data_IF_802743477322
#
_entry.id   IF_802743477322
#
_cell.length_a   1.000
_cell.length_b   1.000
_cell.length_c   1.000
_cell.angle_alpha   90.00
_cell.angle_beta   90.00
_cell.angle_gamma   90.00
#
_symmetry.space_group_name_H-M   'P 1'
#
loop_
_entity.id
_entity.type
_entity.pdbx_description
1 polymer ?
#
# COMPACT_ATOMS: atom_id res chain seq x y z
N UNK A 1 0.53 19.29 -4.42
CA UNK A 1 -0.88 18.91 -4.36
C UNK A 1 -1.15 18.80 -4.99
N UNK A 2 -2.58 17.37 -4.65
CA UNK A 2 -3.32 16.66 -5.35
C UNK A 2 -4.45 17.42 -6.29
N UNK A 3 -4.91 18.20 -5.75
CA UNK A 3 -5.94 19.58 -5.90
C UNK A 3 -5.45 20.45 -7.50
N UNK A 4 -3.86 20.40 -7.26
CA UNK A 4 -3.05 21.40 -8.31
C UNK A 4 -3.19 21.30 -9.67
N UNK A 5 -3.29 19.85 -10.04
CA UNK A 5 -3.35 19.40 -11.29
C UNK A 5 -4.77 20.49 -12.29
N UNK A 6 -4.36 20.55 -13.46
CA UNK A 6 -5.65 20.71 -14.65
C UNK A 6 -6.09 19.46 -14.71
N UNK A 7 -7.67 19.55 -14.63
CA UNK A 7 -7.89 18.56 -14.68
C UNK A 7 -7.92 17.77 -16.42
N UNK A 8 -8.27 16.81 -16.39
CA UNK A 8 -8.68 15.92 -17.68
C UNK A 8 -9.58 15.93 -18.45
N UNK A 9 -9.45 15.90 -19.88
CA UNK A 9 -10.24 17.01 -20.90
C UNK A 9 -11.85 16.40 -20.19
N UNK A 10 -11.76 14.65 -20.15
CA UNK A 10 -13.38 14.19 -19.45
C UNK A 10 -13.84 14.85 -18.40
N UNK A 11 -13.29 15.64 -17.63
CA UNK A 11 -13.71 16.33 -16.51
C UNK A 11 -15.56 16.90 -17.17
N UNK A 12 -15.51 17.86 -18.60
CA UNK A 12 -16.63 18.02 -18.92
C UNK A 12 -17.99 17.05 -19.08
N UNK A 13 -17.44 15.77 -19.00
CA UNK A 13 -18.60 14.83 -19.00
C UNK A 13 -19.24 14.97 -17.73
N UNK A 14 -18.88 15.29 -16.76
CA UNK A 14 -19.30 15.58 -14.79
C UNK A 14 -19.22 14.04 -14.65
N UNK A 15 -19.52 13.96 -13.41
CA UNK A 15 -19.26 13.50 -12.13
C UNK A 15 -20.25 11.29 -12.17
N UNK A 16 -19.95 10.70 -12.62
CA UNK A 16 -21.05 9.33 -12.85
C UNK A 16 -21.23 8.97 -11.27
N UNK A 17 -22.50 8.50 -11.12
CA UNK A 17 -23.19 7.96 -9.63
C UNK A 17 -22.85 6.74 -9.28
N UNK A 18 -22.43 5.78 -9.81
CA UNK A 18 -21.13 5.39 -9.38
C UNK A 18 -20.33 4.89 -10.75
N UNK A 19 -18.71 4.44 -10.67
CA UNK A 19 -18.26 4.18 -11.32
C UNK A 19 -18.42 2.66 -12.27
N UNK A 20 -18.39 2.88 -14.10
CA UNK A 20 -19.30 1.74 -14.74
C UNK A 20 -18.04 0.47 -13.96
N UNK A 21 -18.93 -0.82 -13.98
CA UNK A 21 -18.68 -2.03 -14.06
C UNK A 21 -19.35 -2.74 -14.87
N UNK A 22 -20.20 -2.04 -16.24
CA UNK A 22 -20.34 -2.55 -17.33
C UNK A 22 -20.00 -1.68 -18.84
N UNK A 23 -20.18 -2.14 -19.77
CA UNK A 23 -20.21 -1.43 -21.38
C UNK A 23 -21.57 -0.43 -21.44
N UNK A 24 -22.31 -1.19 -20.87
CA UNK A 24 -24.05 -0.21 -21.01
C UNK A 24 -23.92 0.51 -19.87
N UNK A 25 -23.18 0.69 -18.64
CA UNK A 25 -23.03 2.04 -17.55
C UNK A 25 -22.49 2.80 -18.42
N UNK A 26 -21.04 2.08 -19.48
CA UNK A 26 -20.35 3.14 -19.83
C UNK A 26 -21.46 4.30 -20.85
N UNK A 27 -21.96 3.50 -21.81
CA UNK A 27 -22.75 3.95 -22.89
C UNK A 27 -23.55 5.07 -22.17
N UNK A 28 -24.42 4.67 -20.80
CA UNK A 28 -24.93 5.68 -20.71
C UNK A 28 -24.66 6.83 -19.76
N UNK A 29 -23.16 6.81 -19.68
CA UNK A 29 -22.51 7.57 -19.08
C UNK A 29 -21.57 8.42 -20.62
N UNK A 30 -22.45 8.10 -21.86
CA UNK A 30 -21.70 8.78 -22.69
C UNK A 30 -20.35 8.16 -23.26
N UNK A 31 -19.75 7.59 -22.68
CA UNK A 31 -18.20 6.67 -22.28
C UNK A 31 -17.95 5.82 -23.64
N UNK A 32 -16.89 6.19 -25.03
CA UNK A 32 -16.39 5.21 -26.29
C UNK A 32 -15.36 4.12 -25.18
N UNK A 33 -14.65 4.43 -24.15
CA UNK A 33 -13.37 4.19 -23.14
C UNK A 33 -13.30 4.69 -21.77
N UNK A 34 -12.75 3.83 -21.09
CA UNK A 34 -12.36 4.15 -19.70
C UNK A 34 -10.92 4.46 -20.22
N UNK A 35 -10.32 5.48 -19.07
CA UNK A 35 -9.19 6.15 -19.54
C UNK A 35 -8.36 5.36 -18.13
N UNK A 36 -8.85 4.83 -17.45
CA UNK A 36 -8.07 3.70 -16.02
C UNK A 36 -9.23 2.81 -15.45
N UNK A 37 -8.93 1.54 -15.58
CA UNK A 37 -9.16 0.27 -15.15
C UNK A 37 -9.26 0.02 -13.73
N UNK A 38 -9.81 -0.31 -12.80
CA UNK A 38 -9.71 -0.42 -11.71
C UNK A 38 -9.74 -2.44 -11.13
N UNK A 39 -9.09 -3.13 -11.03
CA UNK A 39 -9.51 -4.54 -10.93
C UNK A 39 -9.29 -4.71 -9.44
N UNK A 40 -10.43 -5.34 -8.74
CA UNK A 40 -10.59 -5.35 -7.25
C UNK A 40 -10.37 -6.55 -6.58
N UNK A 41 -10.15 -7.48 -5.40
CA UNK A 41 -10.68 -8.63 -4.97
C UNK A 41 -11.99 -8.22 -4.16
N UNK A 42 -12.18 -7.58 -4.12
CA UNK A 42 -13.49 -7.11 -3.18
C UNK A 42 -14.55 -6.75 -4.28
N UNK A 43 -16.28 -6.77 -3.93
CA UNK A 43 -17.09 -6.40 -4.22
C UNK A 43 -17.14 -4.65 -4.25
N UNK A 44 -17.75 -4.18 -5.20
CA UNK A 44 -17.86 -2.84 -5.26
C UNK A 44 -18.82 -1.79 -4.29
N UNK A 45 -18.17 -1.27 -3.55
CA UNK A 45 -19.13 -0.38 -2.73
C UNK A 45 -18.19 0.66 -2.58
N UNK A 46 -19.16 1.81 -2.94
CA UNK A 46 -18.81 3.12 -3.51
C UNK A 46 -18.96 4.11 -1.52
N UNK A 47 -18.12 3.65 -1.10
CA UNK A 47 -17.65 4.02 0.11
C UNK A 47 -16.43 4.66 0.66
N UNK A 48 -16.00 5.29 1.48
CA UNK A 48 -14.57 6.17 1.65
C UNK A 48 -13.63 5.15 2.67
N UNK A 49 -14.57 4.08 2.73
CA UNK A 49 -13.45 2.79 3.70
C UNK A 49 -13.13 2.12 2.67
N UNK A 50 -13.90 1.73 1.20
CA UNK A 50 -12.84 0.62 0.50
C UNK A 50 -12.04 1.36 -0.12
N UNK A 51 -10.70 0.85 -0.40
CA UNK A 51 -9.40 1.74 -1.10
C UNK A 51 -10.01 2.02 -2.57
N UNK A 52 -10.24 1.01 -3.05
CA UNK A 52 -10.42 1.09 -5.00
C UNK A 52 -11.47 1.94 -4.95
N UNK A 53 -12.92 2.71 -4.20
CA UNK A 53 -13.06 3.93 -4.26
C UNK A 53 -12.61 4.77 -3.91
N UNK A 54 -11.88 4.88 -2.50
CA UNK A 54 -11.03 6.25 -2.92
C UNK A 54 -10.20 6.31 -4.05
N UNK A 55 -9.91 5.25 -4.27
CA UNK A 55 -8.67 5.69 -6.08
C UNK A 55 -9.60 5.84 -6.86
N UNK A 56 -10.55 5.43 -7.20
CA UNK A 56 -11.39 5.82 -8.29
C UNK A 56 -12.17 7.19 -8.12
N UNK A 57 -12.76 7.23 -7.27
CA UNK A 57 -13.12 8.79 -7.00
C UNK A 57 -12.06 10.14 -6.95
N UNK A 58 -10.69 9.38 -6.50
CA UNK A 58 -9.86 10.60 -6.25
C UNK A 58 -9.40 10.82 -7.76
N UNK A 59 -9.35 9.03 -8.78
CA UNK A 59 -8.94 9.84 -10.08
C UNK A 59 -10.42 10.53 -11.40
N UNK A 60 -11.44 10.15 -10.83
CA UNK A 60 -12.58 10.64 -11.04
C UNK A 60 -12.02 12.00 -11.03
N UNK A 61 -12.10 12.45 -10.03
CA UNK A 61 -11.90 13.97 -9.04
C UNK A 61 -11.01 14.72 -10.43
N UNK A 62 -9.80 14.03 -10.17
CA UNK A 62 -8.75 14.44 -11.35
C UNK A 62 -9.42 15.03 -13.15
N UNK A 63 -11.08 14.34 -12.77
CA UNK A 63 -11.22 13.94 -14.66
C UNK A 63 -11.07 13.21 -15.90
N UNK A 64 -10.58 12.32 -14.78
CA UNK A 64 -10.30 10.69 -15.80
C UNK A 64 -11.86 10.00 -15.54
N UNK A 65 -11.84 9.21 -16.98
CA UNK A 65 -12.81 8.10 -16.78
C UNK A 65 -12.31 6.76 -16.21
N UNK A 66 -13.09 6.14 -15.09
CA UNK A 66 -12.54 5.22 -14.28
C UNK A 66 -13.91 4.31 -14.23
N UNK A 67 -12.99 2.82 -15.05
CA UNK A 67 -14.09 1.63 -14.38
C UNK A 67 -13.85 0.84 -13.48
N UNK A 68 -14.50 -0.41 -12.69
CA UNK A 68 -13.89 -1.11 -11.81
C UNK A 68 -14.62 -2.53 -12.37
N UNK A 69 -13.44 -3.32 -12.37
CA UNK A 69 -14.03 -4.26 -12.40
C UNK A 69 -13.61 -5.45 -10.96
N UNK A 70 -15.18 -5.76 -10.46
CA UNK A 70 -15.09 -5.86 -9.12
C UNK A 70 -15.44 -8.03 -9.17
N UNK A 71 -14.09 -8.11 -8.47
CA UNK A 71 -13.94 -9.42 -8.48
C UNK A 71 -14.31 -10.35 -9.83
N UNK A 72 -13.62 -9.82 -10.93
CA UNK A 72 -13.44 -10.88 -12.12
C UNK A 72 -13.01 -12.10 -11.96
N UNK A 73 -14.05 -13.34 -12.54
CA UNK A 73 -13.23 -14.50 -12.37
C UNK A 73 -11.98 -15.32 -13.15
N UNK A 74 -11.17 -15.17 -12.32
CA UNK A 74 -9.79 -15.72 -13.06
C UNK A 74 -9.36 -17.03 -13.46
N UNK A 75 -10.77 -17.62 -13.56
CA UNK A 75 -10.08 -19.05 -14.76
C UNK A 75 -10.52 -18.44 -16.26
N UNK A 76 -10.41 -17.63 -16.73
CA UNK A 76 -10.08 -17.21 -17.76
C UNK A 76 -9.77 -15.72 -18.24
N UNK A 77 -8.89 -15.17 -18.93
CA UNK A 77 -8.88 -13.45 -19.41
C UNK A 77 -9.91 -12.82 -20.00
N UNK A 78 -11.23 -13.47 -20.49
CA UNK A 78 -12.27 -12.41 -20.65
C UNK A 78 -13.15 -12.07 -19.84
N UNK A 79 -13.26 -12.27 -18.76
CA UNK A 79 -13.70 -11.11 -17.81
C UNK A 79 -13.18 -9.90 -17.42
N UNK A 80 -11.57 -9.86 -17.64
CA UNK A 80 -10.51 -8.70 -17.66
C UNK A 80 -10.72 -7.96 -18.93
N UNK A 81 -11.49 -8.51 -19.95
CA UNK A 81 -11.91 -7.61 -20.90
C UNK A 81 -12.97 -7.15 -21.52
N UNK A 82 -13.90 -7.00 -20.06
CA UNK A 82 -15.52 -6.48 -20.52
C UNK A 82 -15.16 -5.04 -20.53
N UNK A 83 -14.88 -4.37 -19.87
CA UNK A 83 -15.15 -2.82 -20.03
C UNK A 83 -13.78 -2.30 -21.33
N UNK A 84 -13.31 -3.24 -21.83
CA UNK A 84 -12.45 -2.90 -23.10
C UNK A 84 -10.55 -2.34 -22.71
N UNK A 85 -10.26 -1.83 -23.92
CA UNK A 85 -9.07 -1.60 -23.49
C UNK A 85 -8.94 -0.12 -23.09
N UNK A 86 -8.49 -0.01 -21.54
CA UNK A 86 -8.26 1.31 -21.07
C UNK A 86 -7.30 2.10 -21.99
N UNK A 87 -7.22 3.73 -21.96
CA UNK A 87 -6.63 4.49 -22.32
C UNK A 87 -5.17 4.74 -21.66
N UNK A 88 -4.62 4.58 -20.44
CA UNK A 88 -4.24 4.70 -19.71
C UNK A 88 -3.23 3.50 -19.21
N UNK A 89 -3.66 3.35 -18.01
CA UNK A 89 -3.62 1.96 -17.20
C UNK A 89 -4.67 1.10 -16.79
N UNK A 90 -4.14 -0.59 -16.11
CA UNK A 90 -5.03 -0.88 -15.15
C UNK A 90 -4.13 -0.56 -13.74
N UNK A 91 -5.25 0.05 -12.91
CA UNK A 91 -4.78 -0.29 -11.50
C UNK A 91 -5.39 -1.89 -10.94
N UNK A 92 -4.09 -2.27 -10.15
CA UNK A 92 -4.77 -3.74 -9.67
C UNK A 92 -4.39 -3.66 -8.08
N UNK A 93 -5.98 -4.27 -6.82
CA UNK A 93 -5.41 -4.49 -5.32
C UNK A 93 -5.99 -5.92 -5.47
N UNK A 94 -5.75 -6.39 -4.30
CA UNK A 94 -6.13 -7.74 -3.46
C UNK A 94 -7.88 -7.32 -3.17
N UNK A 95 -8.17 -6.07 -2.97
CA UNK A 95 -9.16 -5.54 -1.63
C UNK A 95 -8.83 -4.84 -0.66
N UNK A 96 -9.36 -4.69 0.20
CA UNK A 96 -9.36 -3.88 1.78
C UNK A 96 -8.72 -4.67 2.69
N UNK A 97 -8.48 -6.42 2.17
CA UNK A 97 -7.75 -7.35 3.14
C UNK A 97 -6.80 -7.76 2.04
N UNK A 98 -5.46 -8.80 2.82
CA UNK A 98 -4.95 -9.76 1.96
C UNK A 98 -5.16 -10.92 1.73
N UNK A 99 -5.35 -10.65 0.29
CA UNK A 99 -6.29 -12.50 -0.26
C UNK A 99 -6.10 -13.85 0.94
N UNK A 100 -4.92 -14.22 1.15
CA UNK A 100 -4.60 -14.93 1.98
C UNK A 100 -5.28 -14.63 3.50
N UNK A 101 -4.88 -13.88 4.21
CA UNK A 101 -5.86 -13.73 5.33
C UNK A 101 -6.95 -13.68 4.99
N UNK A 102 -7.93 -13.36 4.23
CA UNK A 102 -9.10 -13.11 4.09
C UNK A 102 -9.80 -14.60 3.76
N UNK A 103 -8.78 -15.50 2.89
CA UNK A 103 -9.17 -17.23 2.73
C UNK A 103 -9.17 -18.02 3.82
N UNK A 104 -7.92 -17.88 5.05
CA UNK A 104 -7.21 -18.92 5.55
C UNK A 104 -7.30 -17.95 6.66
N UNK A 105 -7.76 -18.85 8.45
CA UNK A 105 -7.38 -18.33 9.38
C UNK A 105 -6.15 -18.30 9.83
N UNK A 106 -5.29 -17.95 10.80
CA UNK A 106 -4.07 -18.10 11.49
C UNK A 106 -3.49 -19.72 11.52
N UNK A 107 -4.42 -20.93 11.83
CA UNK A 107 -3.94 -22.09 11.83
C UNK A 107 -4.50 -22.65 10.65
N UNK A 108 -4.32 -21.93 9.27
CA UNK A 108 -4.51 -22.05 7.57
C UNK A 108 -5.77 -23.12 7.37
N UNK A 109 -7.00 -22.92 8.26
CA UNK A 109 -7.75 -23.54 7.42
C UNK A 109 -8.62 -22.85 6.41
N UNK A 110 -9.15 -22.91 5.91
CA UNK A 110 -9.97 -22.37 5.10
C UNK A 110 -11.50 -21.88 5.10
N UNK A 111 -11.53 -20.54 5.19
CA UNK A 111 -12.74 -20.20 5.38
C UNK A 111 -14.12 -20.32 4.72
N UNK A 112 -15.11 -20.37 5.09
CA UNK A 112 -16.16 -21.03 4.18
C UNK A 112 -16.57 -19.43 3.38
N UNK A 113 -16.27 -18.19 4.43
CA UNK A 113 -16.55 -17.01 4.00
C UNK A 113 -15.87 -16.21 3.78
N UNK A 114 -16.85 -15.01 2.91
CA UNK A 114 -15.48 -14.09 2.40
C UNK A 114 -16.78 -12.59 2.77
N UNK A 115 -16.00 -11.59 3.76
CA UNK A 115 -16.73 -10.57 3.90
C UNK A 115 -16.99 -9.63 2.86
N UNK A 116 -15.98 -9.54 2.27
CA UNK A 116 -16.21 -8.43 1.03
C UNK A 116 -16.66 -9.14 -0.19
N UNK A 117 -17.41 -10.21 0.12
CA UNK A 117 -17.95 -10.79 -1.24
C UNK A 117 -19.89 -10.85 -1.19
N UNK A 118 -20.75 -10.63 -2.17
CA UNK A 118 -21.92 -10.45 -2.25
C UNK A 118 -21.81 -12.22 -1.77
N UNK A 119 -23.24 -11.85 -0.36
CA UNK A 119 -23.93 -12.61 -0.03
C UNK A 119 -22.81 -13.67 1.10
N UNK A 120 -21.66 -12.91 1.37
CA UNK A 120 -20.45 -13.82 1.84
C UNK A 120 -19.93 -14.79 1.53
N UNK A 121 -20.01 -15.18 -0.18
CA UNK A 121 -19.68 -16.13 -0.56
C UNK A 121 -18.11 -16.47 -0.75
N UNK A 122 -17.82 -17.63 0.41
CA UNK A 122 -16.44 -18.13 0.21
C UNK A 122 -15.90 -18.21 -1.02
N UNK A 123 -14.58 -18.12 -1.98
CA UNK A 123 -13.55 -18.34 -2.65
C UNK A 123 -13.80 -17.82 -4.25
N UNK A 124 -14.32 -16.47 -3.87
CA UNK A 124 -14.71 -15.44 -5.43
C UNK A 124 -13.72 -14.33 -5.67
N UNK A 125 -12.39 -14.66 -4.44
CA UNK A 125 -11.04 -13.88 -5.41
C UNK A 125 -10.09 -15.49 -5.26
N UNK A 126 -8.72 -15.14 -6.32
CA UNK A 126 -7.72 -15.89 -5.90
C UNK A 126 -6.59 -16.01 -4.69
N UNK A 127 -5.89 -16.52 -4.42
CA UNK A 127 -4.80 -16.58 -3.77
C UNK A 127 -3.79 -15.97 -4.21
N UNK A 128 -3.14 -14.77 -3.56
CA UNK A 128 -2.49 -13.92 -4.21
C UNK A 128 -3.16 -12.56 -5.46
N UNK A 129 -4.53 -12.33 -5.01
CA UNK A 129 -4.83 -11.86 -6.03
C UNK A 129 -4.12 -10.70 -7.12
N UNK A 130 -3.37 -9.82 -6.56
CA UNK A 130 -2.49 -8.51 -7.26
C UNK A 130 -1.91 -9.67 -8.07
N UNK A 131 -1.22 -11.21 -7.72
CA UNK A 131 -0.60 -11.42 -8.84
C UNK A 131 -1.27 -12.25 -10.02
N UNK A 132 -2.24 -13.06 -9.63
CA UNK A 132 -3.32 -14.04 -10.31
C UNK A 132 -4.04 -12.44 -11.55
N UNK A 133 -4.58 -11.44 -10.67
CA UNK A 133 -5.09 -10.49 -11.77
C UNK A 133 -4.19 -10.05 -12.44
N UNK A 134 -2.93 -9.58 -12.13
CA UNK A 134 -1.84 -8.69 -13.19
C UNK A 134 -1.89 -9.64 -13.85
N UNK A 135 -1.59 -10.97 -14.03
CA UNK A 135 -1.08 -11.68 -15.23
C UNK A 135 -2.42 -11.79 -16.58
N UNK A 136 -3.53 -12.59 -15.72
CA UNK A 136 -4.77 -12.21 -16.33
C UNK A 136 -4.96 -10.91 -17.53
N UNK A 137 -4.87 -9.37 -16.18
CA UNK A 137 -4.76 -8.31 -17.43
C UNK A 137 -3.58 -8.26 -18.36
N UNK A 138 -2.61 -8.89 -18.36
CA UNK A 138 -1.64 -9.67 -18.79
C UNK A 138 -1.73 -10.19 -20.13
N UNK A 139 -2.50 -11.15 -20.31
CA UNK A 139 -3.08 -11.83 -21.46
C UNK A 139 -4.02 -11.31 -21.79
N UNK A 140 -5.19 -10.81 -21.00
CA UNK A 140 -6.14 -9.96 -22.12
C UNK A 140 -5.34 -8.43 -23.28
N UNK A 141 -4.49 -7.96 -22.74
CA UNK A 141 -4.10 -6.47 -22.93
C UNK A 141 -2.38 -6.49 -22.64
N UNK A 142 -1.65 -7.16 -23.58
CA UNK A 142 -0.05 -6.94 -23.51
C UNK A 142 0.67 -5.88 -23.29
N UNK A 143 0.51 -4.70 -24.22
CA UNK A 143 0.82 -2.97 -24.31
C UNK A 143 0.63 -2.37 -23.54
N UNK A 144 -0.80 -2.93 -22.11
CA UNK A 144 -0.80 -1.62 -21.35
C UNK A 144 -0.68 -1.69 -20.32
N UNK A 145 -0.07 -0.55 -19.51
CA UNK A 145 0.61 -1.04 -18.07
C UNK A 145 -0.52 -1.08 -17.57
N UNK A 146 0.54 -1.55 -16.52
CA UNK A 146 -0.12 -2.67 -15.14
C UNK A 146 0.87 -2.21 -13.91
N UNK A 147 -0.35 -1.74 -12.90
CA UNK A 147 0.26 -0.69 -11.68
C UNK A 147 -0.47 -1.59 -10.96
N UNK A 148 -0.05 -2.49 -9.79
CA UNK A 148 -0.23 -2.55 -8.47
C UNK A 148 -0.16 -1.62 -7.15
N UNK A 149 -1.34 -2.15 -6.29
CA UNK A 149 -0.96 -1.28 -5.51
C UNK A 149 -2.34 -1.99 -4.06
N UNK A 150 -2.74 -1.48 -3.19
CA UNK A 150 -3.21 -2.14 -1.51
C UNK A 150 -2.14 -2.71 -1.15
N UNK A 151 -2.86 -2.95 0.19
CA UNK A 151 -2.42 -3.58 0.89
C UNK A 151 -1.11 -4.97 0.76
N UNK A 152 -1.79 -6.06 -0.13
CA UNK A 152 -1.04 -6.96 -0.59
C UNK A 152 0.05 -6.40 -1.55
N UNK A 153 0.12 -5.44 -2.24
CA UNK A 153 1.43 -5.26 -2.62
C UNK A 153 2.16 -4.32 -1.76
N UNK A 154 1.78 -3.59 -0.88
CA UNK A 154 2.03 -2.64 -0.04
C UNK A 154 3.85 -3.65 0.57
N UNK A 155 2.79 -4.14 1.18
CA UNK A 155 3.91 -5.21 2.27
C UNK A 155 4.61 -6.23 1.76
N UNK A 156 4.51 -6.24 0.26
CA UNK A 156 5.06 -7.60 -0.48
C UNK A 156 5.98 -6.68 -1.20
N UNK A 157 6.31 -5.38 -1.13
CA UNK A 157 7.19 -4.88 -2.21
C UNK A 157 8.64 -5.19 -2.46
N UNK A 158 9.21 -5.61 -1.21
CA UNK A 158 10.99 -6.23 -1.29
C UNK A 158 10.47 -7.78 -0.81
N UNK A 159 11.40 -8.33 -0.92
CA UNK A 159 11.29 -9.74 -0.19
C UNK A 159 10.75 -9.78 1.04
N UNK A 160 10.14 -11.16 0.67
CA UNK A 160 8.84 -11.26 2.24
C UNK A 160 9.03 -12.34 3.06
N UNK A 161 8.65 -12.99 4.09
CA UNK A 161 8.16 -13.90 4.51
C UNK A 161 6.89 -14.23 4.34
N UNK A 162 6.42 -15.44 3.71
CA UNK A 162 5.18 -15.90 3.35
C UNK A 162 4.33 -16.99 4.49
N UNK A 163 3.64 -16.78 5.47
CA UNK A 163 3.60 -17.33 6.60
C UNK A 163 2.72 -18.69 5.87
N UNK A 164 2.00 -18.83 5.04
CA UNK A 164 1.32 -19.80 4.17
C UNK A 164 2.22 -20.69 3.30
N UNK A 165 3.42 -20.44 3.22
CA UNK A 165 4.47 -21.40 2.38
C UNK A 165 5.70 -21.62 3.33
N UNK A 166 5.90 -20.44 4.52
CA UNK A 166 7.03 -21.05 5.31
C UNK A 166 7.87 -20.35 4.78
N UNK A 167 8.19 -19.71 3.86
CA UNK A 167 9.56 -19.50 2.87
C UNK A 167 9.10 -17.81 2.59
N UNK A 168 10.31 -17.29 2.45
CA UNK A 168 10.69 -16.17 2.00
C UNK A 168 10.41 -15.99 0.30
N UNK A 169 9.49 -15.16 0.05
CA UNK A 169 9.10 -14.71 -1.29
C UNK A 169 9.89 -13.75 -1.71
N UNK A 170 9.78 -13.59 -3.24
CA UNK A 170 10.61 -12.05 -4.22
C UNK A 170 9.55 -11.29 -3.97
N UNK A 171 9.89 -9.91 -4.00
CA UNK A 171 9.09 -8.62 -4.44
C UNK A 171 7.67 -9.46 -5.22
N UNK A 172 6.52 -9.15 -5.03
CA UNK A 172 5.19 -9.21 -5.57
C UNK A 172 5.48 -8.54 -7.22
N UNK A 173 6.50 -7.62 -6.89
CA UNK A 173 6.15 -6.91 -8.40
C UNK A 173 6.82 -7.64 -9.53
N UNK A 174 7.99 -8.69 -9.18
CA UNK A 174 8.30 -9.41 -10.01
C UNK A 174 7.53 -10.83 -10.22
N UNK A 175 6.78 -11.20 -9.38
CA UNK A 175 6.11 -12.51 -9.78
C UNK A 175 4.78 -11.69 -10.37
N UNK A 176 4.02 -10.63 -10.26
CA UNK A 176 3.16 -9.94 -10.37
C UNK A 176 3.68 -9.81 -12.04
N UNK A 177 4.57 -9.45 -12.33
CA UNK A 177 4.82 -8.99 -13.87
C UNK A 177 3.88 -7.56 -14.16
N UNK A 178 4.08 -6.89 -13.30
CA UNK A 178 3.31 -5.39 -13.37
C UNK A 178 4.83 -4.33 -13.58
N UNK A 179 4.34 -3.44 -14.34
CA UNK A 179 5.05 -2.08 -14.79
C UNK A 179 5.67 -1.51 -13.64
N UNK A 180 4.98 -0.89 -12.67
CA UNK A 180 4.76 -0.57 -11.30
C UNK A 180 4.15 -1.01 -9.99
N UNK A 181 4.80 -0.78 -9.25
CA UNK A 181 4.57 -0.53 -8.07
C UNK A 181 3.80 0.28 -7.18
N UNK A 182 2.48 0.90 -6.62
CA UNK A 182 1.99 1.52 -5.76
C UNK A 182 2.31 1.46 -4.02
N UNK A 183 3.10 1.77 -3.62
CA UNK A 183 2.95 1.29 -2.05
C UNK A 183 2.42 2.48 -0.73
N UNK A 184 2.27 2.44 0.33
CA UNK A 184 1.81 3.91 0.89
C UNK A 184 0.29 3.70 0.74
N UNK A 185 -0.17 5.35 1.05
CA UNK A 185 -1.17 5.78 0.84
C UNK A 185 -0.84 6.09 -0.70
N UNK A 186 -1.96 5.80 -1.88
CA UNK A 186 -1.79 5.77 -3.16
C UNK A 186 -2.14 6.79 -3.79
N UNK A 187 -2.80 8.15 -3.52
CA UNK A 187 -3.58 8.84 -4.03
C UNK A 187 -3.34 9.82 -4.36
N UNK A 188 -1.83 10.67 -3.80
CA UNK A 188 -0.82 10.93 -4.58
C UNK A 188 0.24 11.11 -6.21
N UNK A 189 0.25 9.20 -5.61
CA UNK A 189 0.85 8.78 -6.79
C UNK A 189 -0.14 8.31 -8.20
N UNK A 190 -1.04 7.94 -7.68
CA UNK A 190 -2.04 7.75 -9.05
C UNK A 190 -2.49 9.02 -9.44
N UNK A 191 -2.90 10.15 -9.22
CA UNK A 191 -2.48 11.45 -10.00
C UNK A 191 -1.67 11.71 -10.54
N UNK A 192 -0.64 11.52 -10.57
CA UNK A 192 0.63 11.60 -11.14
C UNK A 192 0.58 10.64 -12.06
N UNK A 193 0.73 9.85 -12.07
CA UNK A 193 1.20 8.82 -12.64
C UNK A 193 0.17 8.93 -14.13
N UNK A 194 -1.40 9.01 -13.71
CA UNK A 194 -2.28 9.48 -14.40
C UNK A 194 -1.81 10.72 -15.25
N UNK A 195 -1.74 11.58 -14.57
CA UNK A 195 -1.54 13.12 -15.53
C UNK A 195 -0.14 12.67 -16.48
N UNK A 196 0.91 11.90 -15.92
CA UNK A 196 2.25 11.80 -16.54
C UNK A 196 2.13 10.75 -17.77
N UNK A 197 1.36 10.04 -18.04
CA UNK A 197 0.67 8.97 -18.69
C UNK A 197 -0.07 9.89 -19.72
N UNK A 198 -1.12 10.61 -19.47
CA UNK A 198 -2.29 11.28 -20.47
C UNK A 198 -1.20 12.12 -20.95
N UNK A 199 -0.28 13.07 -20.64
CA UNK A 199 0.78 13.28 -21.27
C UNK A 199 1.60 13.09 -22.34
N UNK A 200 1.47 11.80 -22.07
CA UNK A 200 2.66 10.71 -23.23
C UNK A 200 3.50 10.08 -22.89
N UNK A 201 4.10 10.48 -21.33
CA UNK A 201 4.90 9.57 -20.82
C UNK A 201 4.86 8.17 -20.73
N UNK A 202 5.87 7.83 -20.87
CA UNK A 202 5.91 6.33 -21.31
C UNK A 202 6.23 5.82 -19.60
N UNK A 203 5.53 4.35 -19.50
CA UNK A 203 5.40 4.11 -17.76
C UNK A 203 7.10 3.63 -17.53
N UNK A 204 7.34 3.45 -18.26
CA UNK A 204 9.42 2.60 -18.14
C UNK A 204 10.05 4.23 -17.14
N UNK A 205 9.38 5.04 -17.95
CA UNK A 205 10.16 6.72 -17.60
C UNK A 205 9.74 7.29 -16.14
N UNK A 206 8.74 6.64 -15.43
CA UNK A 206 8.15 6.89 -14.02
C UNK A 206 9.08 6.25 -12.95
N UNK A 207 9.99 6.76 -13.17
CA UNK A 207 11.37 6.24 -12.10
C UNK A 207 11.08 7.14 -10.93
N UNK A 208 10.85 8.30 -10.85
CA UNK A 208 10.87 9.37 -9.55
C UNK A 208 9.55 9.60 -8.89
N UNK A 209 8.95 8.74 -9.07
CA UNK A 209 7.66 9.52 -8.24
C UNK A 209 7.23 8.33 -6.73
N UNK A 210 7.46 9.27 -5.60
CA UNK A 210 7.41 8.64 -4.53
C UNK A 210 6.14 8.30 -3.80
N UNK A 211 6.53 6.74 -3.27
CA UNK A 211 5.90 5.79 -2.67
C UNK A 211 5.46 4.83 -3.94
N UNK A 212 6.57 4.78 -5.09
CA UNK A 212 6.12 3.87 -5.87
C UNK A 212 7.69 2.77 -6.03
N UNK A 213 7.37 1.95 -7.07
CA UNK A 213 8.23 0.48 -6.91
C UNK A 213 8.73 -0.01 -8.11
N UNK A 214 10.19 -0.11 -8.79
CA UNK A 214 10.06 -0.15 -9.78
C UNK A 214 11.16 -0.95 -10.74
N UNK A 215 11.47 -2.25 -11.54
CA UNK A 215 12.43 -2.98 -11.48
C UNK A 215 13.34 -2.37 -12.83
N UNK A 216 14.80 -2.79 -12.38
CA UNK A 216 15.59 -1.93 -13.33
C UNK A 216 16.84 -3.13 -13.33
N UNK A 217 17.75 -3.05 -13.98
CA UNK A 217 19.07 -3.76 -13.99
C UNK A 217 20.37 -3.06 -13.54
N UNK A 218 20.58 -2.26 -13.03
CA UNK A 218 21.53 -1.55 -12.15
C UNK A 218 20.92 -0.09 -11.87
N UNK A 219 21.71 0.70 -10.76
CA UNK A 219 21.47 2.13 -10.66
C UNK A 219 22.04 3.22 -11.11
N UNK A 220 21.19 4.33 -11.38
CA UNK A 220 21.43 5.06 -12.55
C UNK A 220 22.47 5.61 -12.26
N UNK A 221 23.16 6.69 -13.07
CA UNK A 221 24.24 7.34 -13.14
C UNK A 221 24.28 8.17 -12.20
N UNK A 222 25.63 8.55 -11.52
CA UNK A 222 25.72 9.81 -10.43
C UNK A 222 24.75 9.35 -8.96
N UNK A 223 24.28 8.23 -9.26
CA UNK A 223 23.56 7.52 -7.39
C UNK A 223 25.14 7.37 -6.71
N UNK A 224 24.41 7.68 -5.59
CA UNK A 224 25.54 7.21 -4.44
C UNK A 224 24.82 5.46 -4.04
N UNK A 225 25.39 4.52 -3.72
CA UNK A 225 25.16 3.34 -3.49
C UNK A 225 25.74 3.43 -1.87
N UNK A 226 24.60 2.81 -0.68
CA UNK A 226 25.34 2.85 0.35
C UNK A 226 24.90 1.17 1.16
N UNK A 227 25.95 0.50 1.72
CA UNK A 227 25.28 -0.89 1.99
C UNK A 227 24.62 -0.40 3.21
N UNK A 228 23.81 -1.43 3.54
CA UNK A 228 22.38 -1.15 4.51
C UNK A 228 23.34 -1.63 6.14
N UNK A 229 24.27 -2.13 6.08
CA UNK A 229 25.36 -2.74 7.05
C UNK A 229 25.99 -1.07 7.78
N UNK A 230 26.36 -0.28 6.80
CA UNK A 230 26.49 0.94 7.20
C UNK A 230 25.55 1.78 8.15
N UNK A 231 24.40 1.44 7.94
CA UNK A 231 23.28 2.27 8.89
C UNK A 231 22.70 1.61 9.95
N UNK A 232 22.75 0.18 9.92
CA UNK A 232 22.40 -0.70 10.94
C UNK A 232 23.13 -1.97 10.76
N UNK A 233 24.32 -2.02 12.02
CA UNK A 233 25.10 -3.33 11.96
C UNK A 233 24.25 -4.70 13.10
N UNK A 234 24.05 -5.82 11.89
CA UNK A 234 22.89 -6.95 12.55
C UNK A 234 24.31 -7.47 13.53
N UNK A 235 23.55 -7.27 15.42
CA UNK A 235 23.71 -7.75 16.06
C UNK A 235 24.14 -9.50 16.93
N UNK A 236 24.89 -10.02 17.69
CA UNK A 236 24.23 -11.14 17.66
C UNK A 236 22.96 -11.69 17.68
N UNK A 237 22.71 -12.48 17.50
CA UNK A 237 21.24 -13.06 17.63
C UNK A 237 21.23 -13.89 19.30
N UNK A 238 20.34 -12.89 20.49
CA UNK A 238 20.21 -13.26 21.31
C UNK A 238 19.66 -14.23 21.35
N UNK A 239 19.72 -15.59 21.87
CA UNK A 239 18.72 -16.51 22.26
C UNK A 239 17.82 -16.28 22.99
N UNK A 240 16.85 -16.53 22.39
CA UNK A 240 15.35 -16.51 23.00
C UNK A 240 14.55 -17.37 23.85
N UNK A 241 14.84 -16.79 25.60
CA UNK A 241 14.42 -17.63 26.12
C UNK A 241 13.29 -18.28 26.10
N UNK A 242 12.96 -19.73 26.31
CA UNK A 242 11.71 -20.18 26.02
C UNK A 242 10.60 -19.75 27.83
N UNK A 243 9.57 -18.83 27.28
CA UNK A 243 9.29 -18.07 27.98
C UNK A 243 8.14 -19.06 29.34
N UNK A 244 8.11 -19.93 28.93
CA UNK A 244 7.18 -21.69 29.61
C UNK A 244 8.89 -22.44 30.11
N UNK A 245 10.02 -22.05 30.17
CA UNK A 245 11.04 -23.03 30.48
C UNK A 245 11.26 -22.51 32.03
N UNK A 246 10.76 -24.06 32.92
CA UNK A 246 10.63 -23.74 33.75
C UNK A 246 12.98 -23.73 33.90
N UNK A 247 13.16 -22.81 35.03
CA UNK A 247 14.39 -23.11 34.55
C UNK A 247 15.19 -23.87 35.78
N UNK A 248 15.98 -24.97 34.91
CA UNK A 248 17.06 -25.91 35.61
C UNK A 248 18.53 -24.54 35.52
N UNK A 249 19.24 -24.33 36.54
CA UNK A 249 20.41 -23.58 35.92
C UNK A 249 21.60 -24.28 35.31
N UNK A 250 22.20 -24.42 34.12
CA UNK A 250 23.40 -24.33 33.50
C UNK A 250 24.29 -23.37 33.28
N UNK A 251 25.45 -23.74 33.94
CA UNK A 251 27.37 -22.81 34.00
C UNK A 251 27.41 -23.10 32.62
N UNK A 252 27.91 -22.22 32.07
CA UNK A 252 28.64 -22.12 30.39
C UNK A 252 30.10 -22.62 30.26
N UNK A 253 29.69 -23.42 29.15
CA UNK A 253 31.35 -24.17 28.76
C UNK A 253 31.33 -23.14 27.03
N UNK A 254 32.65 -23.25 27.51
CA UNK A 254 33.42 -21.94 26.05
C UNK A 254 33.54 -23.26 25.22
N UNK A 255 33.29 -23.21 23.84
CA UNK A 255 34.02 -23.41 22.61
C UNK A 255 33.69 -22.78 21.33
N UNK A 256 34.93 -22.66 20.42
CA UNK A 256 35.38 -21.68 19.27
C UNK A 256 34.83 -22.32 17.97
N UNK A 257 34.51 -21.86 16.79
CA UNK A 257 35.44 -21.60 15.79
C UNK A 257 34.19 -20.77 14.88
N UNK A 258 35.31 -20.16 13.77
CA UNK A 258 34.49 -19.06 12.95
C UNK A 258 34.84 -20.63 11.25
N UNK A 259 34.25 -19.59 10.44
CA UNK A 259 34.39 -19.27 8.77
C UNK A 259 34.17 -18.15 8.33
N UNK A 260 34.66 -16.95 7.79
CA UNK A 260 35.94 -17.93 6.29
C UNK A 260 35.43 -17.25 5.25
N UNK A 261 36.21 -16.05 5.03
CA UNK A 261 35.95 -14.83 4.17
C UNK A 261 35.71 -15.28 1.96
N UNK A 262 34.71 -15.17 1.61
CA UNK A 262 34.89 -15.18 0.47
C UNK A 262 34.75 -13.69 -0.58
N UNK A 263 35.59 -13.52 -1.36
CA UNK A 263 36.34 -12.64 -2.25
C UNK A 263 35.11 -11.61 -2.69
N UNK A 264 35.34 -10.39 -2.41
CA UNK A 264 34.32 -9.13 -2.69
C UNK A 264 34.89 -8.59 -4.15
N UNK A 265 33.71 -8.06 -4.90
CA UNK A 265 33.48 -7.40 -6.06
C UNK A 265 34.10 -5.75 -5.19
N UNK A 266 34.86 -5.37 -5.78
CA UNK A 266 35.05 -4.12 -5.16
C UNK A 266 33.91 -2.58 -5.44
N UNK A 267 32.66 -2.45 -5.13
CA UNK A 267 31.76 -1.46 -4.52
C UNK A 267 32.42 -0.54 -3.96
N UNK A 268 32.56 0.63 -4.19
CA UNK A 268 32.73 2.11 -3.78
C UNK A 268 31.89 2.03 -2.45
N UNK A 269 31.89 2.19 -1.46
CA UNK A 269 30.98 2.14 -0.38
C UNK A 269 31.28 3.64 0.12
N UNK A 270 30.91 4.65 0.28
CA UNK A 270 30.65 5.88 1.23
C UNK A 270 30.38 5.97 2.78
N UNK A 271 31.38 5.75 2.66
CA UNK A 271 30.86 5.66 4.76
C UNK A 271 30.48 6.88 5.35
N UNK A 272 30.37 8.10 4.82
CA UNK A 272 29.55 9.10 5.11
C UNK A 272 28.75 9.97 3.76
N UNK A 273 27.57 9.62 3.71
CA UNK A 273 27.17 10.30 3.10
C UNK A 273 26.11 11.70 3.38
N UNK A 274 26.42 12.80 2.78
CA UNK A 274 26.02 14.31 3.52
C UNK A 274 25.08 14.31 3.28
N UNK A 275 24.07 14.82 4.13
CA UNK A 275 22.64 15.09 4.61
C UNK A 275 22.25 16.15 3.22
N UNK A 276 23.13 16.50 2.19
CA UNK A 276 23.27 17.08 0.98
C UNK A 276 22.73 16.02 -0.42
N UNK A 277 23.02 15.11 -0.37
CA UNK A 277 23.67 13.84 -1.24
C UNK A 277 22.28 12.82 -1.00
N UNK A 278 21.30 13.03 0.04
CA UNK A 278 20.49 12.11 0.39
C UNK A 278 19.00 11.60 -0.93
N UNK A 279 19.20 12.85 -1.57
CA UNK A 279 18.31 12.82 -2.86
C UNK A 279 18.73 11.84 -3.73
N UNK A 280 19.91 11.96 -3.65
CA UNK A 280 20.99 11.07 -5.27
C UNK A 280 21.44 9.78 -4.43
N UNK A 281 20.79 9.20 -3.02
CA UNK A 281 22.03 8.22 -2.48
C UNK A 281 20.75 7.36 -2.38
N UNK A 282 21.19 5.67 -2.68
CA UNK A 282 19.98 4.77 -2.52
C UNK A 282 20.52 3.53 -1.28
N UNK A 283 19.79 3.38 -0.65
CA UNK A 283 20.30 2.10 0.51
C UNK A 283 20.13 0.96 -0.41
N UNK A 284 21.65 0.01 -0.49
CA UNK A 284 20.82 -0.94 -0.71
C UNK A 284 21.19 -1.97 0.06
N UNK A 285 19.52 -2.88 0.19
CA UNK A 285 19.36 -4.06 0.77
C UNK A 285 20.20 -5.26 0.46
N UNK A 286 20.03 -6.57 1.14
CA UNK A 286 20.67 -7.76 1.56
C UNK A 286 19.61 -8.04 0.41
N UNK A 287 20.15 -8.83 -0.94
CA UNK A 287 19.70 -9.52 -1.77
C UNK A 287 18.71 -10.46 -1.30
N UNK A 288 17.70 -10.47 -1.96
CA UNK A 288 16.86 -11.96 -1.76
C UNK A 288 17.52 -13.34 -1.53
N UNK A 289 18.43 -13.83 -2.36
CA UNK A 289 19.09 -14.86 -1.40
C UNK A 289 19.49 -14.84 -0.11
N UNK A 290 20.64 -13.50 -0.16
CA UNK A 290 20.91 -13.63 1.33
C UNK A 290 19.66 -13.56 2.71
N UNK A 291 18.00 -12.71 1.77
CA UNK A 291 17.28 -13.06 3.01
C UNK A 291 16.32 -14.19 3.43
N UNK A 292 17.17 -14.82 1.82
CA UNK A 292 16.02 -16.16 2.22
C UNK A 292 17.06 -17.32 2.71
N UNK A 293 18.16 -17.64 2.69
CA UNK A 293 19.41 -17.92 3.06
C UNK A 293 19.79 -17.62 4.81
N UNK A 294 19.68 -16.42 5.03
CA UNK A 294 19.69 -15.77 6.41
C UNK A 294 18.90 -15.15 7.22
N UNK A 295 18.32 -15.55 8.39
CA UNK A 295 17.09 -15.13 9.03
C UNK A 295 17.46 -13.83 9.80
N UNK A 296 18.80 -13.63 10.07
CA UNK A 296 19.24 -11.90 10.26
C UNK A 296 19.34 -11.10 9.63
N UNK A 297 19.80 -11.55 8.43
CA UNK A 297 19.65 -10.46 7.09
C UNK A 297 17.80 -10.29 7.04
N UNK A 298 17.32 -11.26 6.80
CA UNK A 298 15.78 -10.73 6.65
C UNK A 298 15.24 -9.80 8.51
N UNK A 299 15.66 -10.07 9.26
CA UNK A 299 15.59 -9.26 9.87
C UNK A 299 16.05 -7.84 9.83
N UNK A 300 17.67 -7.98 9.59
CA UNK A 300 17.96 -6.54 9.22
C UNK A 300 17.26 -5.93 7.95
N UNK A 301 17.12 -6.26 6.88
CA UNK A 301 16.24 -5.82 5.67
C UNK A 301 15.15 -5.31 6.28
N UNK A 302 14.29 -6.19 6.95
CA UNK A 302 12.93 -5.58 7.79
C UNK A 302 13.09 -4.06 8.33
N UNK A 303 14.42 -3.74 9.18
CA UNK A 303 14.37 -3.06 10.27
C UNK A 303 15.40 -1.47 9.42
N UNK A 304 15.66 -2.03 7.93
CA UNK A 304 16.06 -0.85 7.39
C UNK A 304 15.05 -0.52 6.34
N UNK A 305 13.99 -1.03 5.89
CA UNK A 305 12.65 -0.47 5.89
C UNK A 305 11.97 0.14 6.31
N UNK A 306 11.89 -0.24 7.83
CA UNK A 306 11.25 0.78 8.79
C UNK A 306 12.13 1.90 9.21
N UNK A 307 13.70 2.31 9.47
CA UNK A 307 14.18 3.03 9.25
C UNK A 307 14.27 3.89 8.20
N UNK A 308 14.00 3.90 6.80
CA UNK A 308 13.82 4.76 5.70
C UNK A 308 12.14 5.16 5.44
N UNK A 309 11.31 4.62 6.92
CA UNK A 309 9.70 4.61 6.39
C UNK A 309 9.35 5.95 6.88
N UNK A 310 10.49 7.21 6.80
CA UNK A 310 10.00 8.68 7.47
C UNK A 310 9.72 9.31 6.16
N UNK A 311 9.22 9.60 5.41
CA UNK A 311 8.93 10.46 3.84
C UNK A 311 9.92 12.02 4.37
N UNK A 312 10.27 12.19 5.48
CA UNK A 312 11.25 13.66 5.45
C UNK A 312 12.90 13.34 4.88
N UNK A 313 12.86 11.88 5.70
CA UNK A 313 14.51 11.98 5.34
C UNK A 313 14.74 10.29 4.90
N UNK A 314 13.69 9.64 3.91
CA UNK A 314 13.92 8.35 3.62
C UNK A 314 14.94 8.90 2.58
N UNK A 315 15.79 7.53 2.47
CA UNK A 315 16.20 7.24 1.31
C UNK A 315 15.47 6.64 0.06
N UNK A 316 15.88 6.43 -1.27
CA UNK A 316 15.22 5.23 -1.91
C UNK A 316 16.15 4.04 -1.33
N UNK A 317 15.13 2.68 -1.50
CA UNK A 317 15.69 1.55 -1.08
C UNK A 317 16.42 0.92 -2.60
N UNK A 318 17.16 0.00 -2.74
CA UNK A 318 17.06 -0.94 -4.15
C UNK A 318 17.41 -3.11 -3.58
N UNK A 319 16.65 -3.36 -3.30
CA UNK A 319 17.28 -5.27 -3.33
C UNK A 319 16.72 -5.64 -4.73
N UNK A 320 18.38 -6.41 -4.66
CA UNK A 320 18.68 -7.41 -6.02
C UNK A 320 17.73 -8.55 -5.60
N UNK A 321 17.47 -9.43 -6.98
CA UNK A 321 16.60 -10.72 -6.89
C UNK A 321 17.07 -11.21 -8.00
N UNK A 322 18.24 -12.09 -7.91
CA UNK A 322 18.64 -12.98 -9.12
C UNK A 322 19.34 -11.66 -9.70
N UNK A 323 19.27 -11.25 -11.35
CA UNK A 323 19.72 -10.65 -12.16
C UNK A 323 19.38 -8.86 -12.03
N UNK A 324 18.23 -8.96 -11.45
CA UNK A 324 17.47 -7.14 -11.46
C UNK A 324 17.09 -6.81 -9.69
N UNK A 325 17.52 -5.66 -10.14
CA UNK A 325 17.41 -4.52 -9.08
C UNK A 325 15.83 -4.49 -9.00
N UNK A 326 15.01 -4.70 -7.58
CA UNK A 326 13.59 -3.89 -7.60
C UNK A 326 14.41 -2.63 -6.50
N UNK A 327 13.99 -1.24 -6.93
CA UNK A 327 14.10 -0.08 -6.97
C UNK A 327 12.35 0.56 -5.93
N UNK A 328 12.85 1.02 -4.81
CA UNK A 328 11.77 1.87 -3.82
C UNK A 328 12.11 3.27 -4.09
N UNK A 329 11.40 3.88 -4.69
CA UNK A 329 11.26 5.31 -4.13
C UNK A 329 11.04 5.63 -2.69
N UNK A 330 11.33 6.65 -2.48
CA UNK A 330 11.00 6.70 -1.07
C UNK A 330 9.30 7.39 -0.37
N UNK A 331 8.65 6.75 0.39
CA UNK A 331 7.45 6.96 0.81
C UNK A 331 6.73 8.40 0.20
N UNK A 332 5.80 8.28 0.23
CA UNK A 332 5.43 9.43 -0.73
C UNK A 332 4.97 10.55 0.84
N UNK A 333 4.77 11.77 0.47
CA UNK A 333 4.33 13.16 1.50
C UNK A 333 2.93 12.87 1.79
N UNK A 334 2.69 12.65 3.08
CA UNK A 334 1.51 12.75 3.45
C UNK A 334 0.52 13.53 2.90
N UNK A 335 -1.00 13.25 3.03
CA UNK A 335 -1.80 14.38 2.45
C UNK A 335 -2.01 15.52 3.30
N UNK A 336 -1.95 16.63 3.19
CA UNK A 336 -2.06 18.03 3.84
C UNK A 336 -4.04 17.27 4.51
N UNK A 337 -4.51 18.50 5.88
CA UNK A 337 -5.70 18.25 5.84
C UNK A 337 -6.70 18.40 4.74
N UNK A 338 -6.28 19.54 4.33
CA UNK A 338 -7.48 19.80 3.08
C UNK A 338 -7.29 19.16 1.94
N UNK A 339 -5.87 18.39 1.46
CA UNK A 339 -6.21 17.16 0.64
C UNK A 339 -7.26 16.05 1.21
N UNK A 340 -7.02 16.19 2.26
CA UNK A 340 -7.51 14.73 3.33
C UNK A 340 -8.86 14.62 2.68
N UNK A 341 -9.59 15.91 3.38
CA UNK A 341 -10.92 16.16 3.71
C UNK A 341 -11.37 16.50 2.05
N UNK A 342 -10.68 16.79 0.80
CA UNK A 342 -11.04 16.84 -0.53
C UNK A 342 -10.94 15.49 -0.82
N UNK A 343 -10.41 14.06 -0.58
CA UNK A 343 -10.77 12.74 -0.47
C UNK A 343 -11.70 12.28 -0.04
N UNK A 344 -12.20 12.50 1.21
CA UNK A 344 -13.02 12.15 1.84
C UNK A 344 -14.72 12.61 1.39
N UNK A 345 -14.47 14.06 1.00
CA UNK A 345 -15.86 14.49 0.72
C UNK A 345 -16.00 14.36 -1.20
N UNK A 346 -15.42 13.53 -1.80
CA UNK A 346 -15.71 13.43 -2.93
C UNK A 346 -17.31 12.44 -2.71
N UNK A 347 -18.28 12.48 -3.77
CA UNK A 347 -19.42 12.25 -3.95
C UNK A 347 -19.60 10.47 -4.27
N UNK A 348 -19.41 9.82 -2.66
CA UNK A 348 -19.33 8.74 -2.41
C UNK A 348 -21.08 8.42 -2.31
N UNK A 349 -21.57 7.07 -3.32
CA UNK A 349 -23.35 6.88 -2.97
C UNK A 349 -23.32 6.38 -1.66
N UNK A 350 -21.98 6.17 -0.85
CA UNK A 350 -21.87 4.98 0.76
C UNK A 350 -23.24 3.77 0.70
N UNK A 351 -23.06 2.94 -0.90
CA UNK A 351 -24.08 2.09 -0.80
C UNK A 351 -23.13 1.16 -1.80
N UNK A 352 -23.31 -0.63 -1.86
CA UNK A 352 -23.24 -1.37 -2.62
C UNK A 352 -23.39 -0.56 -4.30
N UNK A 353 -22.90 -1.49 -5.35
CA UNK A 353 -23.15 -0.85 -6.75
C UNK A 353 -24.77 -1.59 -6.89
N UNK A 354 -25.80 -1.04 -7.76
CA UNK A 354 -26.68 -1.90 -7.35
C UNK A 354 -26.93 -2.98 -8.35
N UNK A 355 -25.80 -3.24 -8.83
CA UNK A 355 -26.06 -4.71 -10.06
C UNK A 355 -25.76 -6.18 -8.93
N UNK A 356 -25.71 -5.69 -7.61
CA UNK A 356 -25.50 -6.29 -6.72
C UNK A 356 -26.83 -6.47 -5.83
N UNK A 357 -27.90 -5.75 -6.61
CA UNK A 357 -28.99 -6.15 -5.71
C UNK A 357 -29.47 -6.30 -4.12
N UNK A 358 -29.99 -7.22 -4.17
CA UNK A 358 -30.19 -7.47 -2.46
C UNK A 358 -29.53 -8.37 -2.06
N UNK A 359 -28.18 -8.64 -2.06
CA UNK A 359 -26.99 -9.20 -1.52
C UNK A 359 -26.95 -8.92 -0.45
N UNK A 360 -26.05 -9.80 0.25
CA UNK A 360 -25.86 -8.84 1.82
C UNK A 360 -23.78 -9.04 1.30
N UNK A 361 -23.50 -8.04 1.72
CA UNK A 361 -22.06 -7.61 1.74
C UNK A 361 -21.92 -7.56 3.30
N UNK A 362 -21.21 -8.16 3.63
CA UNK A 362 -21.08 -8.24 5.81
C UNK A 362 -20.34 -7.40 5.50
N UNK A 363 -19.20 -6.94 5.11
CA UNK A 363 -18.18 -5.41 5.21
C UNK A 363 -19.06 -4.44 5.14
N UNK A 364 -19.37 -4.35 4.39
CA UNK A 364 -20.23 -3.20 4.51
C UNK A 364 -21.57 -2.65 5.22
N UNK A 365 -22.21 -4.24 5.80
CA UNK A 365 -23.31 -3.88 6.72
C UNK A 365 -22.41 -3.58 8.06
N UNK A 366 -21.33 -3.86 8.31
CA UNK A 366 -20.40 -3.57 9.31
C UNK A 366 -19.64 -1.87 9.42
N UNK A 367 -19.57 -1.87 8.31
CA UNK A 367 -18.97 -0.15 8.03
C UNK A 367 -19.72 1.11 7.40
N UNK A 368 -20.80 0.88 7.58
CA UNK A 368 -21.51 1.97 6.68
C UNK A 368 -22.05 2.80 7.54
N UNK A 369 -21.44 2.26 9.20
CA UNK A 369 -21.79 3.84 10.00
C UNK A 369 -20.54 4.31 10.31
N UNK A 370 -19.56 3.69 10.10
CA UNK A 370 -18.05 4.04 10.28
C UNK A 370 -17.73 5.07 9.67
N UNK A 371 -16.59 6.13 10.29
CA UNK A 371 -16.44 7.43 10.04
C UNK A 371 -14.80 7.74 10.19
N UNK A 372 -13.87 7.52 9.36
CA UNK A 372 -12.47 7.72 9.13
C UNK A 372 -11.96 8.53 9.77
N UNK A 373 -11.42 9.40 10.59
CA UNK A 373 -11.22 10.29 10.96
C UNK A 373 -9.59 10.84 10.65
N UNK A 374 -8.91 9.99 10.55
CA UNK A 374 -7.44 10.08 10.47
C UNK A 374 -6.57 8.78 9.43
N UNK A 375 -5.23 9.00 9.16
CA UNK A 375 -4.59 7.81 8.84
C UNK A 375 -3.25 7.93 9.83
N UNK A 376 -2.76 6.55 9.34
CA UNK A 376 -1.21 6.85 9.93
C UNK A 376 -0.88 5.77 11.32
N UNK A 377 0.13 5.48 11.74
CA UNK A 377 0.20 5.39 12.76
C UNK A 377 2.22 4.97 13.62
N UNK A 378 1.82 5.83 14.58
CA UNK A 378 3.09 5.62 15.04
C UNK A 378 3.99 5.03 16.44
N UNK A 379 3.24 3.93 16.39
CA UNK A 379 2.93 2.76 17.47
C UNK A 379 4.49 2.38 17.36
N UNK A 380 5.01 1.55 16.15
CA UNK A 380 6.39 1.60 15.65
C UNK A 380 6.22 -0.21 16.19
N UNK A 381 5.30 -0.33 16.32
CA UNK A 381 5.23 -2.15 16.27
C UNK A 381 5.84 -3.26 14.99
N UNK A 382 6.92 -4.00 15.71
CA UNK A 382 7.22 -4.41 14.60
C UNK A 382 6.61 -5.57 13.70
N UNK A 383 6.52 -5.47 12.28
CA UNK A 383 5.62 -6.02 10.98
C UNK A 383 4.46 -5.07 11.25
N UNK A 384 3.87 -4.46 11.89
CA UNK A 384 2.85 -3.20 11.35
C UNK A 384 2.50 -3.37 10.01
N UNK A 385 1.29 -3.72 9.94
CA UNK A 385 0.57 -3.23 8.30
C UNK A 385 0.55 -1.63 8.57
N UNK A 386 -0.21 -1.54 9.41
CA UNK A 386 -0.75 0.06 9.42
C UNK A 386 0.54 0.97 9.38
N UNK A 387 1.59 0.98 10.11
CA UNK A 387 3.20 1.99 9.79
C UNK A 387 3.52 1.44 8.32
N UNK A 388 3.78 0.67 7.96
CA UNK A 388 4.24 0.23 6.52
C UNK A 388 3.43 0.61 5.74
N UNK A 389 1.75 0.67 5.55
CA UNK A 389 0.79 0.93 4.17
C UNK A 389 0.36 2.30 4.60
N UNK A 390 0.45 2.72 5.86
CA UNK A 390 -0.24 4.56 5.78
C UNK A 390 0.78 5.57 6.45
N UNK A 391 2.18 4.89 6.79
CA UNK A 391 2.98 5.31 7.37
C UNK A 391 2.61 5.95 8.90
N UNK A 392 3.99 6.23 9.07
CA UNK A 392 4.27 6.78 10.75
C UNK A 392 3.61 8.16 11.17
N UNK A 393 3.21 8.77 10.21
CA UNK A 393 2.54 10.81 10.75
C UNK A 393 1.39 10.32 10.34
N UNK A 394 0.67 11.26 11.43
CA UNK A 394 -0.89 10.66 11.81
C UNK A 394 -0.95 12.03 10.12
N UNK A 395 -1.97 11.45 9.79
CA UNK A 395 -3.16 12.14 8.84
C UNK A 395 -4.76 12.87 9.24
N UNK A 396 -5.00 14.11 9.69
CA UNK A 396 -6.12 14.08 10.08
C UNK A 396 -6.84 15.17 9.17
N UNK A 397 -8.25 14.32 9.46
CA UNK A 397 -9.42 15.43 8.76
C UNK A 397 -9.67 16.51 9.59
N UNK A 398 -9.77 17.58 8.83
CA UNK A 398 -10.90 18.67 9.68
C UNK A 398 -12.37 18.16 10.42
N UNK A 399 -12.75 18.79 11.45
CA UNK A 399 -13.34 18.29 12.78
C UNK A 399 -14.98 18.50 11.30
N UNK A 400 -14.62 19.63 10.95
CA UNK A 400 -15.87 19.72 10.16
C UNK A 400 -16.42 19.25 8.56
N UNK A 401 -14.80 18.40 8.31
CA UNK A 401 -15.18 17.44 7.38
C UNK A 401 -16.13 16.06 7.90
N UNK A 402 -15.12 15.80 8.63
CA UNK A 402 -15.82 14.78 9.64
C UNK A 402 -17.18 14.58 10.11
N UNK A 403 -18.06 16.14 10.63
CA UNK A 403 -19.11 16.42 10.87
C UNK A 403 -19.86 16.48 9.75
N UNK A 404 -19.84 16.96 8.42
CA UNK A 404 -20.37 16.75 7.25
C UNK A 404 -20.42 15.23 6.60
N UNK A 405 -19.57 14.55 6.85
CA UNK A 405 -19.85 12.98 6.68
C UNK A 405 -20.89 12.38 7.44
N UNK A 406 -20.81 12.34 8.97
CA UNK A 406 -21.66 11.75 9.95
C UNK A 406 -23.28 12.63 9.28
N UNK A 407 -23.12 13.82 8.82
CA UNK A 407 -24.56 14.68 8.33
C UNK A 407 -25.12 13.55 6.89
N UNK A 408 -23.55 13.13 6.00
CA UNK A 408 -23.90 12.97 5.08
C UNK A 408 -24.65 11.43 5.34
N UNK A 409 -24.56 10.57 6.17
CA UNK A 409 -24.27 9.36 7.19
C UNK A 409 -25.83 9.46 7.17
N UNK A 410 -26.25 10.47 8.30
CA UNK A 410 -27.98 10.54 8.99
C UNK A 410 -28.58 10.29 7.50
N UNK A 411 -28.47 11.56 6.37
CA UNK A 411 -29.25 11.71 5.43
C UNK A 411 -29.25 10.84 4.28
N UNK A 412 -28.74 9.68 3.92
CA UNK A 412 -28.10 9.13 2.90
C UNK A 412 -28.21 8.13 3.23
N UNK A 413 -27.91 7.03 4.20
CA UNK A 413 -27.37 5.36 4.77
C UNK A 413 -28.50 4.98 5.16
N UNK A 414 -29.01 3.89 4.66
CA UNK A 414 -30.30 3.34 4.83
C UNK A 414 -29.92 2.61 5.73
N UNK A 415 -31.19 2.82 7.03
CA UNK A 415 -31.57 2.28 7.90
C UNK A 415 -29.98 2.57 9.33
N UNK A 416 -29.72 3.85 9.24
CA UNK A 416 -29.13 4.60 10.22
C UNK A 416 -29.59 4.58 11.34
N UNK A 417 -29.07 4.05 12.80
CA UNK A 417 -30.23 3.86 13.94
C UNK A 417 -29.90 5.25 15.00
N UNK A 418 -28.95 6.11 14.39
CA UNK A 418 -28.72 7.19 14.98
C UNK A 418 -27.64 7.42 15.60
N UNK A 419 -26.29 6.05 15.27
CA UNK A 419 -25.47 5.57 16.46
C UNK A 419 -24.58 5.74 15.14
N UNK A 420 -23.38 6.06 15.33
CA UNK A 420 -22.12 6.26 14.74
C UNK A 420 -21.28 4.60 15.22
N UNK A 421 -20.81 4.04 14.74
CA UNK A 421 -20.23 2.78 15.16
C UNK A 421 -18.95 2.83 15.48
N UNK A 422 -18.61 2.91 14.54
CA UNK A 422 -16.77 3.25 15.17
C UNK A 422 -16.19 4.82 13.97
N UNK A 423 -15.48 5.59 15.21
CA UNK A 423 -14.13 6.88 14.46
C UNK A 423 -13.07 6.64 14.64
N UNK A 424 -12.76 6.48 13.47
CA UNK A 424 -10.81 6.20 13.60
C UNK A 424 -10.22 4.46 13.84
N UNK A 425 -11.29 3.84 14.09
CA UNK A 425 -10.56 2.03 14.27
C UNK A 425 -9.83 2.37 15.58
N UNK A 426 -8.56 1.07 15.68
CA UNK A 426 -7.72 1.50 16.85
C UNK A 426 -6.84 2.66 16.99
N UNK A 427 -6.93 3.44 15.71
CA UNK A 427 -6.08 4.46 16.18
C UNK A 427 -6.29 5.79 16.77
N UNK A 428 -7.70 5.69 16.86
CA UNK A 428 -8.50 7.13 17.07
C UNK A 428 -8.10 7.46 18.33
N UNK A 429 -7.20 7.21 19.24
CA UNK A 429 -6.78 8.21 19.94
C UNK A 429 -5.31 9.51 19.47
N UNK A 430 -5.43 9.07 18.29
CA UNK A 430 -3.85 9.35 17.45
C UNK A 430 -4.56 10.66 16.78
N UNK A 431 -5.78 10.98 16.94
CA UNK A 431 -5.98 12.49 15.95
C UNK A 431 -5.95 13.50 16.39
N UNK A 432 -4.98 13.86 15.60
CA UNK A 432 -4.32 15.51 15.62
C UNK A 432 -3.08 15.90 16.37
N UNK A 433 -2.36 14.49 16.86
CA UNK A 433 -1.60 14.16 17.60
C UNK A 433 0.02 14.40 16.71
N UNK A 434 1.35 14.90 16.83
CA UNK A 434 1.86 15.32 16.11
C UNK A 434 3.60 15.88 16.66
N UNK A 435 4.65 15.58 16.26
CA UNK A 435 5.54 16.03 16.77
C UNK A 435 5.62 17.50 17.38
N UNK A 436 5.94 18.34 18.10
CA UNK A 436 6.22 19.50 18.59
C UNK A 436 6.83 20.73 17.77
N UNK A 437 7.43 20.29 16.50
CA UNK A 437 8.14 20.94 15.67
C UNK A 437 8.19 19.84 14.34
N UNK A 438 7.71 20.51 12.58
CA UNK A 438 8.16 20.07 11.36
C UNK A 438 9.33 19.31 11.31
N UNK A 439 10.90 19.86 11.99
CA UNK A 439 12.04 19.79 11.83
C UNK A 439 12.50 18.53 12.72
N UNK A 440 11.98 18.65 13.58
CA UNK A 440 12.26 17.22 14.48
C UNK A 440 11.56 16.09 13.68
N UNK A 441 10.15 16.39 13.26
CA UNK A 441 9.36 15.18 12.37
C UNK A 441 10.03 14.69 11.64
N UNK A 442 10.93 15.55 10.66
CA UNK A 442 11.70 15.39 9.06
C UNK A 442 12.81 14.92 9.46
N UNK A 443 13.15 15.20 10.60
CA UNK A 443 14.66 14.46 10.64
C UNK A 443 14.81 13.45 11.64
N UNK A 444 13.22 12.97 12.13
CA UNK A 444 13.55 11.76 13.26
C UNK A 444 13.63 10.39 12.15
N UNK A 445 14.45 9.52 13.45
CA UNK A 445 14.77 8.23 12.52
C UNK A 445 14.48 6.81 13.97
N UNK A 446 13.39 7.27 15.15
CA UNK A 446 13.11 6.66 16.29
C UNK A 446 12.34 5.65 15.19
N UNK A 447 12.45 4.21 15.57
CA UNK A 447 11.06 3.27 15.53
C UNK A 447 9.82 3.44 15.76
N UNK A 448 9.86 3.86 17.21
CA UNK A 448 8.64 4.02 17.57
C UNK A 448 8.77 5.52 18.76
N UNK A 449 7.79 6.28 18.66
CA UNK A 449 7.02 7.23 19.56
C UNK A 449 6.83 6.83 20.71
N UNK A 450 6.59 5.51 21.37
CA UNK A 450 5.77 5.05 22.48
C UNK A 450 6.95 4.34 23.09
N UNK A 451 8.04 3.68 22.56
CA UNK A 451 8.65 2.65 23.46
C UNK A 451 9.78 3.19 22.69
N UNK A 452 10.73 2.92 24.04
CA UNK A 452 10.27 2.26 25.55
C UNK A 452 9.70 3.11 26.49
N UNK A 453 9.54 4.17 25.85
CA UNK A 453 8.48 5.07 26.61
C UNK A 453 8.35 6.38 26.03
N UNK A 454 7.25 6.82 26.12
CA UNK A 454 6.65 8.19 25.36
C UNK A 454 7.82 9.31 25.19
N UNK A 455 7.65 9.18 23.15
CA UNK A 455 9.26 10.48 22.95
C UNK A 455 8.25 12.00 23.59
N UNK A 456 9.46 12.48 24.14
CA UNK A 456 9.12 14.31 24.72
C UNK A 456 8.90 15.03 23.93
N UNK A 457 9.76 14.86 22.73
CA UNK A 457 8.99 15.63 21.25
C UNK A 457 7.53 15.17 20.38
N UNK A 458 6.74 14.15 21.15
CA UNK A 458 5.81 14.46 20.94
C UNK A 458 4.67 15.28 21.61
N UNK A 459 3.60 15.79 20.99
CA UNK A 459 2.57 16.11 21.37
C UNK A 459 2.05 15.00 21.75
N UNK A 460 1.19 14.84 22.94
CA UNK A 460 0.13 13.91 23.61
C UNK A 460 -1.07 14.38 23.49
N UNK A 461 -1.62 16.00 23.16
CA UNK A 461 -2.78 16.66 23.81
C UNK A 461 -3.64 17.06 22.64
N UNK A 462 -4.96 16.73 21.67
CA UNK A 462 -5.40 16.97 20.85
C UNK A 462 -6.56 16.99 20.95
#
# INVERSE_FOLDING_TARGET
DITGYRQHWAACLGTAPFLPVTRAEMDALGWDSCDIILVTGDAYVDLPSFGMAIIGRVLEGQGFRVGILAQPDWHSAAPFAELGRPNLFFGITAGNMDSMVNRYTADRRVRSDDAYTPDGVGGNRPDRSVIVYAQRVREAFKDVPVIIGGIEASLRRIAHFDYWSEKVRRSVLLDAKADLLVYGNGERQVCEIAHRLAAGEPIRELTDIRGTAFVRRSAPSGWIEIDSTHLDAPGPVEPHPDPYAMSAQRRPEAGAAAPGASAETVVRFERRVKNADRERSVVRMPSYEQVAADPVSYAHASRILHLEANPGNARALVQRHGDVDVWLNPPPIPLTTAELDWVYERPYQRTPHPSYGAANIPAYKMIRFSVAIQRGCFGGCSFCSITEHEGRIIQSRSEQSVVREVEAIRDQVPGFTGVISDLGGPTANMYRLACRSREIESACRRPSCVYPAICPNLDTDH
#
